data_IF_688358760682
#
_entry.id   IF_688358760682
#
_cell.length_a   1.000
_cell.length_b   1.000
_cell.length_c   1.000
_cell.angle_alpha   90.00
_cell.angle_beta   90.00
_cell.angle_gamma   90.00
#
_symmetry.space_group_name_H-M   'P 1'
#
loop_
_entity.id
_entity.type
_entity.pdbx_description
1 polymer ?
#
# COMPACT_ATOMS: atom_id res chain seq x y z
N UNK A 1 25.56 12.19 25.83
CA UNK A 1 24.72 11.40 25.52
C UNK A 1 25.99 10.04 25.16
N UNK A 2 25.04 8.90 26.07
CA UNK A 2 25.42 7.13 25.52
C UNK A 2 24.94 7.07 24.49
N UNK A 3 25.82 6.59 23.21
CA UNK A 3 24.92 5.93 21.83
C UNK A 3 24.15 4.66 22.79
N UNK A 4 22.89 4.45 22.67
CA UNK A 4 21.97 3.70 23.63
C UNK A 4 22.28 1.92 22.66
N UNK A 5 22.94 1.88 21.55
CA UNK A 5 23.29 0.78 20.81
C UNK A 5 25.13 0.69 20.38
N UNK A 6 25.47 -0.44 20.94
CA UNK A 6 26.89 -0.60 20.26
C UNK A 6 26.80 -0.78 18.63
N UNK A 7 27.75 -0.36 18.12
CA UNK A 7 27.95 -0.54 16.98
C UNK A 7 28.26 -1.86 16.20
N UNK A 8 27.38 -2.75 15.30
CA UNK A 8 27.73 -3.89 14.71
C UNK A 8 28.21 -3.77 13.62
N UNK A 9 29.73 -4.24 12.74
CA UNK A 9 30.66 -3.75 12.03
C UNK A 9 29.57 -5.32 11.42
N UNK A 10 29.70 -5.17 10.00
CA UNK A 10 29.23 -6.29 9.23
C UNK A 10 30.07 -6.60 8.58
N UNK A 11 30.65 -8.32 8.82
CA UNK A 11 31.97 -8.58 8.59
C UNK A 11 31.93 -8.85 7.53
N UNK A 12 33.15 -8.56 6.46
CA UNK A 12 33.92 -9.19 5.01
C UNK A 12 33.35 -8.57 3.75
N UNK A 13 32.41 -7.54 3.88
CA UNK A 13 31.61 -6.72 2.99
C UNK A 13 32.07 -5.01 2.66
N UNK A 14 32.85 -4.32 1.90
CA UNK A 14 33.01 -3.06 1.88
C UNK A 14 32.08 -2.11 1.81
N UNK A 15 32.40 -1.32 2.18
CA UNK A 15 30.39 -0.31 2.09
C UNK A 15 30.43 -0.12 1.22
N UNK A 16 31.33 0.00 -0.34
CA UNK A 16 30.70 0.39 -1.22
C UNK A 16 29.99 -0.73 -1.92
N UNK A 17 30.01 -2.13 -1.65
CA UNK A 17 29.33 -3.54 -1.79
C UNK A 17 27.62 -3.91 -1.17
N UNK A 18 27.73 -3.22 -0.04
CA UNK A 18 26.58 -3.26 1.10
C UNK A 18 25.78 -2.09 0.57
N UNK A 19 26.41 -0.75 0.10
CA UNK A 19 25.65 0.18 -0.75
C UNK A 19 25.16 -0.31 -2.12
N UNK A 20 25.83 -1.07 -2.83
CA UNK A 20 25.04 -1.15 -4.54
C UNK A 20 24.00 -2.47 -3.98
N UNK A 21 24.38 -3.72 -3.40
CA UNK A 21 23.32 -4.69 -2.49
C UNK A 21 22.21 -3.94 -2.33
N UNK A 22 22.02 -2.54 -1.14
CA UNK A 22 20.86 -1.81 -0.58
C UNK A 22 20.38 -1.22 -2.07
N UNK A 23 21.04 -0.73 -2.65
CA UNK A 23 20.39 0.15 -4.47
C UNK A 23 19.72 -0.68 -5.19
N UNK A 24 20.19 -2.21 -5.01
CA UNK A 24 19.46 -3.25 -5.88
C UNK A 24 18.32 -3.47 -5.04
N UNK A 25 18.45 -4.24 -4.15
CA UNK A 25 16.99 -4.38 -3.43
C UNK A 25 16.11 -2.99 -3.12
N UNK A 26 16.46 -1.73 -3.53
CA UNK A 26 15.70 -0.87 -3.43
C UNK A 26 14.81 -0.50 -4.54
N UNK A 27 15.60 -0.96 -5.53
CA UNK A 27 15.72 -1.07 -7.33
C UNK A 27 14.11 -1.69 -7.88
N UNK A 28 14.79 -2.87 -7.01
CA UNK A 28 13.59 -4.25 -6.73
C UNK A 28 11.92 -4.08 -6.30
N UNK A 29 12.09 -3.40 -5.25
CA UNK A 29 11.18 -3.37 -4.38
C UNK A 29 10.33 -2.36 -5.13
N UNK A 30 10.49 -0.75 -5.64
CA UNK A 30 10.25 0.12 -6.06
C UNK A 30 9.38 0.10 -7.61
N UNK A 31 10.27 -1.05 -8.53
CA UNK A 31 9.50 -1.39 -9.63
C UNK A 31 8.00 -2.24 -9.81
N UNK A 32 7.60 -0.75 -10.96
CA UNK A 32 6.21 -1.07 -11.15
C UNK A 32 5.77 -2.52 -11.11
N UNK A 33 4.60 -3.08 -10.27
CA UNK A 33 3.74 -4.09 -10.50
C UNK A 33 2.40 -4.09 -10.50
N UNK A 34 1.83 -4.96 -11.01
CA UNK A 34 0.57 -5.20 -11.54
C UNK A 34 -0.21 -5.92 -10.86
N UNK A 35 -1.44 -5.90 -10.77
CA UNK A 35 -2.83 -6.95 -10.53
C UNK A 35 -3.73 -6.49 -11.43
N UNK A 36 -4.35 -8.20 -11.69
CA UNK A 36 -5.81 -8.51 -12.47
C UNK A 36 -6.65 -8.41 -11.93
N UNK A 37 -8.12 -8.18 -12.01
CA UNK A 37 -9.43 -9.09 -11.91
C UNK A 37 -10.17 -8.36 -12.76
N UNK A 38 -10.26 -9.69 -13.87
CA UNK A 38 -11.23 -9.27 -15.17
C UNK A 38 -10.92 -8.08 -15.94
N UNK A 39 -11.57 -7.35 -15.99
CA UNK A 39 -11.11 -6.24 -16.69
C UNK A 39 -10.45 -4.63 -16.40
N UNK A 40 -9.87 -5.09 -14.88
CA UNK A 40 -9.69 -4.25 -14.21
C UNK A 40 -8.32 -4.71 -13.42
N UNK A 41 -7.37 -3.36 -13.40
CA UNK A 41 -6.15 -3.36 -13.16
C UNK A 41 -5.60 -2.37 -12.16
N UNK A 42 -4.71 -3.08 -11.32
CA UNK A 42 -4.54 -2.44 -10.37
C UNK A 42 -2.52 -1.82 -10.54
N UNK A 43 -1.88 -1.14 -10.69
CA UNK A 43 -0.64 -0.74 -11.26
C UNK A 43 0.16 0.10 -9.81
N UNK A 44 1.23 0.14 -9.99
CA UNK A 44 2.15 1.19 -8.95
C UNK A 44 2.96 1.69 -10.03
N UNK A 45 2.83 1.79 -11.22
CA UNK A 45 3.41 2.71 -12.36
C UNK A 45 3.33 4.00 -12.46
N UNK A 46 3.86 4.90 -11.81
CA UNK A 46 3.62 6.29 -11.13
C UNK A 46 3.07 7.16 -12.67
N UNK A 47 3.82 6.78 -14.00
CA UNK A 47 3.93 7.49 -15.08
C UNK A 47 2.03 7.06 -15.37
N UNK A 48 1.62 5.66 -15.00
CA UNK A 48 -0.06 5.78 -14.94
C UNK A 48 -1.01 6.27 -14.40
N UNK A 49 -0.71 7.59 -13.19
CA UNK A 49 -1.39 8.31 -12.00
C UNK A 49 -1.41 9.46 -12.83
N UNK A 50 -3.19 9.96 -12.80
CA UNK A 50 -3.65 11.21 -13.19
C UNK A 50 -3.83 11.73 -12.18
N UNK A 51 -2.77 12.82 -11.95
CA UNK A 51 -2.60 13.83 -11.04
C UNK A 51 -4.21 14.19 -10.44
N UNK A 52 -4.47 15.00 -12.15
CA UNK A 52 -5.63 16.10 -11.73
C UNK A 52 -6.36 15.24 -11.21
N UNK A 53 -7.11 14.13 -11.52
CA UNK A 53 -8.17 13.17 -11.12
C UNK A 53 -7.75 12.86 -9.52
N UNK A 54 -6.37 12.31 -9.07
CA UNK A 54 -6.77 12.28 -7.58
C UNK A 54 -6.14 13.87 -6.78
N UNK A 55 -6.01 14.44 -7.83
CA UNK A 55 -5.88 15.67 -6.81
C UNK A 55 -7.31 16.11 -6.27
N UNK A 56 -8.56 15.72 -7.39
CA UNK A 56 -9.69 16.14 -6.86
C UNK A 56 -10.30 15.04 -5.37
N UNK A 57 -10.02 13.73 -5.68
CA UNK A 57 -10.25 13.21 -4.40
C UNK A 57 -9.60 13.19 -3.06
N UNK A 58 -8.26 13.93 -3.19
CA UNK A 58 -7.55 14.21 -2.01
C UNK A 58 -7.35 15.35 -1.54
N UNK A 59 -8.77 16.35 -2.34
CA UNK A 59 -9.08 18.11 -1.67
C UNK A 59 -8.71 18.49 -0.43
N UNK A 60 -9.48 17.65 0.20
CA UNK A 60 -9.80 17.92 1.76
C UNK A 60 -8.08 17.22 2.43
N UNK A 61 -7.58 16.36 1.79
CA UNK A 61 -6.42 15.97 3.07
C UNK A 61 -5.23 16.09 2.12
N UNK A 62 -5.29 16.75 1.38
CA UNK A 62 -3.64 17.42 0.87
C UNK A 62 -4.46 18.56 -0.41
N UNK A 63 -4.64 19.30 -0.16
CA UNK A 63 -5.51 20.72 -0.72
C UNK A 63 -4.31 21.63 -1.72
N UNK A 64 -2.97 21.60 -1.30
CA UNK A 64 -1.82 21.74 -2.16
C UNK A 64 -1.42 21.16 -2.87
N UNK A 65 -1.10 22.21 -4.39
CA UNK A 65 -0.60 20.94 -5.39
C UNK A 65 0.78 20.95 -4.59
N UNK A 66 1.27 21.21 -4.76
CA UNK A 66 3.39 21.01 -3.40
C UNK A 66 3.42 20.04 -3.54
N UNK A 67 2.25 20.04 -2.09
CA UNK A 67 2.38 18.60 -1.04
C UNK A 67 1.76 17.54 -1.90
N UNK A 68 0.71 17.80 -2.60
CA UNK A 68 0.26 16.19 -3.79
C UNK A 68 1.49 15.95 -4.12
N UNK A 69 2.21 16.72 -5.01
CA UNK A 69 3.50 16.24 -6.06
C UNK A 69 4.48 15.70 -5.30
N UNK A 70 4.21 16.35 -3.98
CA UNK A 70 5.53 15.21 -3.03
C UNK A 70 5.11 14.23 -2.18
N UNK A 71 3.56 14.27 -2.07
CA UNK A 71 3.18 13.00 -1.82
C UNK A 71 3.33 11.48 -2.20
N UNK A 72 2.88 11.82 -3.72
CA UNK A 72 3.27 11.43 -5.11
C UNK A 72 4.60 10.76 -5.43
N UNK A 73 5.19 11.52 -5.31
CA UNK A 73 6.12 11.21 -5.65
C UNK A 73 7.20 10.34 -4.23
N UNK A 74 6.66 10.81 -3.01
CA UNK A 74 7.77 9.90 -1.98
C UNK A 74 6.71 9.34 -1.27
N UNK A 75 5.55 8.16 -2.13
CA UNK A 75 4.64 7.11 -1.49
C UNK A 75 4.77 6.48 -2.65
N UNK A 76 4.57 5.25 -2.38
CA UNK A 76 3.64 3.95 -3.28
C UNK A 76 3.05 4.12 -3.65
N UNK A 77 2.42 4.59 -4.86
CA UNK A 77 0.89 4.97 -4.94
C UNK A 77 0.68 3.44 -6.18
N UNK A 78 -0.62 3.16 -5.66
CA UNK A 78 -1.75 2.03 -6.50
C UNK A 78 -2.48 2.73 -7.28
N UNK A 79 -2.85 2.65 -8.50
CA UNK A 79 -3.79 3.18 -9.48
C UNK A 79 -4.72 1.60 -9.52
N UNK A 80 -5.90 2.13 -9.52
CA UNK A 80 -7.02 1.54 -10.53
C UNK A 80 -7.18 1.71 -11.51
N UNK A 81 -7.57 0.50 -12.19
CA UNK A 81 -7.54 0.81 -14.46
C UNK A 81 -8.95 0.35 -14.59
N UNK A 82 -9.49 0.90 -15.14
CA UNK A 82 -10.19 0.39 -16.15
C UNK A 82 -10.43 0.77 -17.61
N UNK A 83 -9.93 -0.19 -18.76
CA UNK A 83 -10.12 0.42 -20.49
C UNK A 83 -9.35 1.61 -20.15
N UNK A 84 -8.11 1.66 -19.68
CA UNK A 84 -7.14 2.67 -19.70
C UNK A 84 -7.50 4.04 -18.48
N UNK A 85 -8.66 4.05 -18.25
CA UNK A 85 -9.56 5.35 -16.78
C UNK A 85 -8.86 4.94 -15.70
N UNK A 86 -8.37 5.82 -14.77
CA UNK A 86 -8.27 5.64 -13.59
C UNK A 86 -9.67 5.84 -12.82
N UNK A 87 -9.99 4.58 -11.92
CA UNK A 87 -11.24 4.04 -11.51
C UNK A 87 -10.93 4.70 -9.74
N UNK A 88 -9.69 4.57 -9.45
CA UNK A 88 -9.39 4.04 -7.85
C UNK A 88 -8.03 4.63 -7.42
N UNK A 89 -7.44 4.50 -5.95
CA UNK A 89 -6.45 4.94 -6.20
C UNK A 89 -5.94 4.63 -4.38
N UNK A 90 -5.10 3.99 -4.08
CA UNK A 90 -4.40 4.52 -3.18
C UNK A 90 -3.05 4.81 -2.63
N UNK A 91 -2.46 5.01 -1.36
CA UNK A 91 -1.07 5.18 -1.43
C UNK A 91 -0.53 4.62 -0.34
N UNK A 92 0.53 4.52 -0.14
CA UNK A 92 1.30 3.62 1.12
C UNK A 92 2.64 4.54 1.32
N UNK A 93 2.37 4.84 2.64
CA UNK A 93 4.09 5.78 2.76
C UNK A 93 4.45 4.44 4.19
N UNK A 94 5.95 4.11 3.75
CA UNK A 94 6.53 2.74 3.66
C UNK A 94 8.12 2.88 3.62
N UNK A 95 8.59 2.85 5.01
CA UNK A 95 10.84 2.21 4.62
C UNK A 95 10.44 0.94 3.59
N UNK A 96 9.63 0.34 3.74
CA UNK A 96 10.02 -0.72 2.83
C UNK A 96 10.40 -2.07 3.82
N UNK A 97 10.63 -1.88 4.47
CA UNK A 97 11.35 -2.75 5.81
C UNK A 97 10.51 -2.68 7.01
N UNK A 98 10.16 -1.79 8.25
CA UNK A 98 9.44 -1.75 8.92
C UNK A 98 7.91 -1.42 8.82
N UNK A 99 7.69 -0.48 8.46
CA UNK A 99 6.40 0.26 8.79
C UNK A 99 5.60 0.38 6.89
N UNK A 100 4.30 -0.08 6.92
CA UNK A 100 3.60 -0.10 6.30
C UNK A 100 2.29 0.63 5.87
N UNK A 101 2.12 1.78 5.76
CA UNK A 101 0.96 2.74 6.34
C UNK A 101 0.27 3.15 5.21
N UNK A 102 -1.07 2.40 5.24
CA UNK A 102 -1.75 2.81 4.00
C UNK A 102 -2.63 3.92 3.80
N UNK A 103 -3.16 4.44 3.21
CA UNK A 103 -3.96 6.36 3.02
C UNK A 103 -4.25 6.13 1.65
N UNK A 104 -5.59 7.16 2.15
CA UNK A 104 -5.95 7.42 1.35
C UNK A 104 -6.98 6.60 0.12
N UNK A 105 -7.48 5.58 0.42
CA UNK A 105 -8.12 4.23 -0.11
C UNK A 105 -9.41 5.09 -0.64
N UNK A 106 -9.32 5.02 -2.19
CA UNK A 106 -10.51 5.54 -2.54
C UNK A 106 -11.13 4.65 -4.23
N UNK A 107 -12.28 4.87 -4.05
CA UNK A 107 -12.60 3.82 -6.09
C UNK A 107 -13.96 5.06 -5.73
N UNK A 108 -13.69 5.21 -7.36
CA UNK A 108 -14.54 6.24 -7.93
C UNK A 108 -16.25 5.58 -7.68
N UNK A 109 -17.55 6.84 -7.48
CA UNK A 109 -18.77 6.07 -6.91
C UNK A 109 -19.23 4.96 -7.61
N UNK A 110 -19.11 5.40 -9.18
CA UNK A 110 -20.16 4.63 -10.08
C UNK A 110 -19.62 2.57 -9.78
N UNK A 111 -17.92 2.96 -9.34
CA UNK A 111 -17.21 0.90 -9.34
C UNK A 111 -17.06 0.85 -7.78
N UNK A 112 -18.06 1.28 -6.32
CA UNK A 112 -18.37 0.85 -5.23
C UNK A 112 -19.02 0.09 -5.54
N UNK A 113 -19.27 -0.91 -3.84
CA UNK A 113 -19.73 -1.93 -3.68
C UNK A 113 -19.83 -3.08 -4.52
N UNK A 114 -19.25 -3.34 -5.45
CA UNK A 114 -18.80 -4.70 -6.04
C UNK A 114 -17.19 -5.16 -5.86
N UNK A 115 -17.02 -5.13 -4.35
CA UNK A 115 -15.62 -5.19 -3.57
C UNK A 115 -14.46 -5.14 -4.08
N UNK A 116 -14.15 -3.52 -5.11
CA UNK A 116 -12.81 -3.27 -5.31
C UNK A 116 -11.86 -2.52 -4.69
N UNK A 117 -12.76 -1.75 -3.56
CA UNK A 117 -12.18 -1.66 -2.25
C UNK A 117 -11.63 -2.57 -1.35
N UNK A 118 -11.69 -4.11 -1.50
CA UNK A 118 -11.55 -4.78 -0.51
C UNK A 118 -10.04 -5.53 -1.55
N UNK A 119 -9.93 -5.42 -2.60
CA UNK A 119 -9.25 -5.85 -3.83
C UNK A 119 -7.79 -5.21 -3.99
N UNK A 120 -8.44 -3.66 -4.27
CA UNK A 120 -7.63 -2.58 -4.11
C UNK A 120 -6.69 -2.79 -2.43
N UNK A 121 -6.71 -2.71 -1.74
CA UNK A 121 -6.18 -3.55 -0.37
C UNK A 121 -5.63 -4.25 -0.24
N UNK A 122 -6.07 -5.32 -0.87
CA UNK A 122 -5.16 -6.96 -1.00
C UNK A 122 -3.97 -6.84 -2.10
N UNK A 123 -4.04 -5.76 -2.68
CA UNK A 123 -2.85 -5.58 -4.09
C UNK A 123 -2.11 -4.76 -3.19
N UNK A 124 -2.14 -3.88 -2.38
CA UNK A 124 -1.55 -3.29 -1.32
C UNK A 124 -0.86 -4.22 -0.46
N UNK A 125 -1.30 -5.05 0.09
CA UNK A 125 -0.39 -6.24 1.14
C UNK A 125 -0.04 -7.37 0.70
N UNK A 126 -0.55 -7.76 -0.68
CA UNK A 126 0.38 -8.57 -1.36
C UNK A 126 1.64 -7.94 -2.20
N UNK A 127 1.84 -6.63 -2.17
CA UNK A 127 3.46 -6.20 -2.18
C UNK A 127 4.38 -6.85 -1.96
N UNK A 128 5.06 -7.32 -2.32
CA UNK A 128 6.73 -7.83 -1.45
C UNK A 128 7.24 -6.95 -0.43
N UNK A 129 6.95 -5.53 -0.50
CA UNK A 129 7.85 -4.88 0.36
C UNK A 129 7.08 -4.97 1.74
N UNK A 130 5.33 -5.15 1.37
CA UNK A 130 4.72 -5.19 2.67
C UNK A 130 5.23 -6.68 3.76
N UNK A 131 5.97 -7.25 3.30
CA UNK A 131 6.07 -8.88 4.25
C UNK A 131 7.19 -8.72 4.79
N UNK A 132 8.67 -7.13 4.50
CA UNK A 132 8.80 -6.95 5.80
C UNK A 132 8.44 -6.03 6.66
N UNK A 133 7.36 -5.72 6.57
CA UNK A 133 7.08 -5.29 7.53
C UNK A 133 6.40 -5.25 8.68
N UNK A 134 6.34 -5.43 9.89
CA UNK A 134 6.22 -5.70 11.25
C UNK A 134 5.19 -4.80 11.63
N UNK A 135 4.54 -3.92 11.18
CA UNK A 135 3.14 -3.21 11.47
C UNK A 135 2.79 -2.44 10.32
N UNK A 136 1.33 -3.19 9.79
CA UNK A 136 0.65 -2.54 8.84
C UNK A 136 -0.29 -1.37 9.69
N UNK A 137 -0.62 -0.24 9.59
CA UNK A 137 -1.58 0.61 9.20
C UNK A 137 -2.41 0.92 8.34
N UNK A 138 -3.84 1.42 8.45
CA UNK A 138 -4.94 1.97 7.54
C UNK A 138 -5.04 3.09 7.97
N UNK A 139 -4.97 4.29 7.49
CA UNK A 139 -5.54 5.41 8.07
C UNK A 139 -5.88 6.58 7.14
N UNK A 140 -7.55 7.08 7.38
CA UNK A 140 -8.60 7.18 6.27
C UNK A 140 -9.73 7.68 7.43
N UNK A 141 -10.89 8.02 6.27
CA UNK A 141 -12.65 8.20 6.97
C UNK A 141 -12.42 6.78 7.72
N UNK A 142 -13.35 7.00 9.28
CA UNK A 142 -14.15 5.80 9.59
C UNK A 142 -14.61 5.19 8.85
N UNK A 143 -14.38 3.72 8.65
CA UNK A 143 -14.83 2.98 8.12
C UNK A 143 -15.49 1.34 8.75
N UNK A 144 -15.07 1.30 9.70
CA UNK A 144 -14.45 0.09 10.50
C UNK A 144 -15.07 -1.63 9.87
N UNK A 145 -16.22 -1.31 9.62
CA UNK A 145 -16.68 -2.84 8.76
C UNK A 145 -16.39 -3.11 7.62
N UNK A 146 -15.48 -1.72 6.77
CA UNK A 146 -14.95 -2.39 5.96
C UNK A 146 -13.55 -2.95 6.37
N UNK A 147 -12.94 -2.22 6.64
CA UNK A 147 -11.46 -2.66 7.13
C UNK A 147 -11.53 -3.99 7.90
N UNK A 148 -12.28 -4.09 9.20
CA UNK A 148 -12.12 -5.20 10.24
C UNK A 148 -12.87 -6.83 9.29
N UNK A 149 -13.77 -6.64 7.93
CA UNK A 149 -13.70 -7.64 7.15
C UNK A 149 -12.56 -7.64 6.61
N UNK A 150 -11.54 -6.91 5.91
CA UNK A 150 -10.01 -6.83 5.61
C UNK A 150 -9.20 -7.69 6.61
N UNK A 151 -9.80 -7.81 7.90
CA UNK A 151 -8.71 -8.41 9.19
C UNK A 151 -7.49 -7.09 9.67
N UNK A 152 -8.44 -5.85 9.75
CA UNK A 152 -7.51 -5.27 10.05
C UNK A 152 -8.67 -4.94 11.80
N UNK A 153 -7.79 -4.49 12.94
CA UNK A 153 -8.76 -3.88 14.23
C UNK A 153 -8.52 -2.73 14.32
N UNK A 154 -9.63 -2.06 14.11
CA UNK A 154 -9.62 -0.43 14.86
C UNK A 154 -9.06 -0.23 16.22
N UNK A 155 -8.36 0.76 16.27
CA UNK A 155 -7.94 1.69 17.36
C UNK A 155 -8.57 1.87 18.21
N UNK A 156 -8.85 2.07 19.06
CA UNK A 156 -10.20 2.79 20.08
C UNK A 156 -10.25 4.15 20.12
N UNK A 157 -9.04 4.43 20.53
CA UNK A 157 -8.47 5.96 21.09
C UNK A 157 -8.24 6.91 19.52
N UNK A 158 -7.95 6.09 18.36
CA UNK A 158 -8.09 6.93 17.42
C UNK A 158 -9.09 6.43 16.43
N UNK A 159 -10.37 7.51 16.18
CA UNK A 159 -10.92 7.11 15.00
C UNK A 159 -10.53 7.13 13.67
N UNK A 160 -10.15 6.29 12.88
CA UNK A 160 -9.97 6.28 11.36
C UNK A 160 -8.84 5.48 11.17
N UNK A 161 -7.85 4.89 12.36
CA UNK A 161 -6.72 4.13 12.56
C UNK A 161 -6.96 2.79 12.83
N UNK A 162 -6.56 2.06 11.88
CA UNK A 162 -6.97 0.76 11.95
C UNK A 162 -5.24 -0.71 12.13
N UNK A 163 -5.14 -1.01 12.35
CA UNK A 163 -3.77 -2.43 12.51
C UNK A 163 -3.94 -3.70 12.42
N UNK A 164 -3.08 -3.80 11.81
CA UNK A 164 -2.82 -5.53 11.31
C UNK A 164 -1.41 -5.65 11.52
N UNK A 165 -1.50 -7.18 11.46
CA UNK A 165 -0.06 -8.23 11.76
C UNK A 165 0.11 -8.70 10.81
N UNK A 166 1.13 -8.60 9.27
CA UNK A 166 1.23 -9.75 8.74
C UNK A 166 1.80 -10.92 9.61
N UNK A 167 0.86 -11.90 9.95
CA UNK A 167 1.43 -13.24 10.12
C UNK A 167 1.81 -13.41 9.10
N UNK A 168 3.20 -14.01 8.87
CA UNK A 168 3.82 -15.22 7.68
C UNK A 168 2.46 -16.15 6.86
N UNK A 169 2.28 -15.17 5.92
CA UNK A 169 0.81 -16.24 5.46
C UNK A 169 -0.78 -15.25 5.82
N UNK A 170 -0.43 -14.37 4.56
CA UNK A 170 -1.82 -14.29 3.85
C UNK A 170 -2.65 -14.81 3.29
N UNK A 171 -3.75 -15.38 4.17
CA UNK A 171 -4.81 -16.03 4.19
C UNK A 171 -5.24 -15.48 3.02
N UNK A 172 -5.81 -16.18 2.30
CA UNK A 172 -6.37 -16.28 0.58
C UNK A 172 -7.89 -16.52 0.83
N UNK A 173 -8.66 -16.05 1.22
CA UNK A 173 -10.37 -15.57 1.12
C UNK A 173 -10.87 -15.70 -0.49
N UNK A 174 -10.23 -15.52 -1.54
CA UNK A 174 -10.50 -15.48 -2.64
C UNK A 174 -10.77 -16.86 -2.93
N UNK A 175 -9.70 -17.39 -3.20
CA UNK A 175 -9.32 -19.06 -3.44
C UNK A 175 -10.31 -20.13 -3.02
N UNK A 176 -10.44 -19.75 -1.47
CA UNK A 176 -11.49 -20.43 -0.97
C UNK A 176 -12.58 -20.93 -1.44
N UNK A 177 -13.50 -20.03 -2.25
CA UNK A 177 -15.01 -20.48 -2.82
C UNK A 177 -15.09 -21.18 -4.05
N UNK A 178 -13.68 -21.16 -4.46
CA UNK A 178 -13.54 -22.50 -5.98
C UNK A 178 -13.38 -24.02 -5.42
N UNK A 179 -13.44 -24.27 -4.37
CA UNK A 179 -13.20 -25.81 -3.97
C UNK A 179 -14.51 -26.51 -3.18
N UNK A 180 -15.81 -26.01 -3.43
CA UNK A 180 -16.65 -26.67 -3.26
C UNK A 180 -17.85 -26.94 -4.27
N UNK A 181 -17.44 -27.35 -5.27
CA UNK A 181 -18.23 -27.74 -5.96
C UNK A 181 -17.78 -28.79 -6.92
N UNK A 182 -17.75 -30.32 -6.43
CA UNK A 182 -17.57 -31.31 -6.72
C UNK A 182 -18.42 -32.46 -6.05
#
# INVERSE_FOLDING_TARGET
>A
MKCINKPHSIPGCSDAAVADLAEQQRLRLISPRKWFRDAIEASTDPALLNYRLISQWLSESIPDTRSLTLALNNSLCFGLYRNGRQIGFARVVTDMAETWVIRNLFISPEYRFIGLGSWLLHCCLSHPGARGCRSIIAMGEPVPDFFERNGFMAFPALPGVYVTTLHEGVYDPVCAKSASRH
#
